data_IF_159940036966
#
_entry.id   IF_159940036966
#
_cell.length_a   1.000
_cell.length_b   1.000
_cell.length_c   1.000
_cell.angle_alpha   90.00
_cell.angle_beta   90.00
_cell.angle_gamma   90.00
#
_symmetry.space_group_name_H-M   'P 1'
#
loop_
_entity.id
_entity.type
_entity.pdbx_description
1 polymer ?
#
# COMPACT_ATOMS: atom_id res chain seq x y z
N UNK A 1 6.79 69.99 5.74
CA UNK A 1 5.36 69.81 6.92
C UNK A 1 4.58 69.37 5.43
N UNK A 2 4.61 67.94 5.33
CA UNK A 2 4.87 66.85 6.70
C UNK A 2 3.24 66.48 7.08
N UNK A 3 2.21 66.13 5.84
CA UNK A 3 2.25 65.15 6.19
C UNK A 3 1.47 64.01 5.47
N UNK A 4 2.12 62.69 5.27
CA UNK A 4 1.67 61.30 4.60
C UNK A 4 0.90 60.54 5.70
N UNK A 5 -0.36 60.61 4.95
CA UNK A 5 -1.28 59.48 5.74
C UNK A 5 -0.65 57.81 5.54
N UNK A 6 -0.62 56.90 6.75
CA UNK A 6 -0.18 55.78 7.01
C UNK A 6 -1.01 55.05 6.13
N UNK A 7 -0.45 53.89 4.88
CA UNK A 7 -1.35 52.78 4.75
C UNK A 7 -1.98 52.09 5.30
N UNK A 8 -3.31 52.42 5.68
CA UNK A 8 -4.35 51.33 6.22
C UNK A 8 -3.90 50.12 6.57
N UNK A 9 -3.31 49.54 7.64
CA UNK A 9 -3.44 48.32 7.64
C UNK A 9 -5.05 47.56 7.28
N UNK A 10 -5.08 46.76 6.38
CA UNK A 10 -6.04 45.54 5.98
C UNK A 10 -6.28 44.98 7.22
N UNK A 11 -7.40 45.82 7.82
CA UNK A 11 -7.98 44.31 8.92
C UNK A 11 -8.09 43.08 8.13
N UNK A 12 -7.35 42.07 8.81
CA UNK A 12 -7.75 40.84 8.73
C UNK A 12 -9.29 40.58 8.52
N UNK A 13 -10.09 39.57 7.82
CA UNK A 13 -11.09 39.06 7.86
C UNK A 13 -11.36 38.80 9.38
N UNK A 14 -12.44 39.00 9.96
CA UNK A 14 -13.12 39.18 11.43
C UNK A 14 -13.68 38.42 11.40
N UNK A 15 -14.27 36.49 12.31
CA UNK A 15 -14.91 35.97 12.30
C UNK A 15 -16.06 36.01 13.19
N UNK A 16 -17.51 35.42 13.16
CA UNK A 16 -18.26 35.51 14.02
C UNK A 16 -18.08 34.58 14.93
N UNK A 17 -18.47 34.81 15.93
CA UNK A 17 -18.53 33.25 17.20
C UNK A 17 -19.27 31.99 16.63
N UNK A 18 -19.89 32.13 15.75
CA UNK A 18 -20.37 31.28 14.51
C UNK A 18 -19.36 30.45 13.57
N UNK A 19 -18.74 31.47 12.84
CA UNK A 19 -17.77 30.95 11.80
C UNK A 19 -16.49 30.52 12.77
N UNK A 20 -16.09 31.15 13.67
CA UNK A 20 -15.17 31.00 14.50
C UNK A 20 -15.06 29.34 15.38
N UNK A 21 -16.45 28.74 16.16
CA UNK A 21 -16.64 27.76 15.72
C UNK A 21 -17.05 26.34 15.30
N UNK A 22 -17.05 26.92 13.65
CA UNK A 22 -17.13 25.89 12.58
C UNK A 22 -15.62 26.09 12.12
N UNK A 23 -14.83 26.70 12.53
CA UNK A 23 -13.39 26.81 11.51
C UNK A 23 -12.75 25.94 12.98
N UNK A 24 -13.08 26.08 14.28
CA UNK A 24 -11.93 25.23 15.36
C UNK A 24 -13.21 23.84 15.45
N UNK A 25 -14.41 23.41 15.38
CA UNK A 25 -14.67 21.99 14.94
C UNK A 25 -15.12 21.85 16.30
N UNK A 26 -15.29 23.27 17.20
CA UNK A 26 -16.53 23.14 19.01
C UNK A 26 -17.30 23.79 18.36
N UNK A 27 -18.67 23.91 19.44
CA UNK A 27 -19.42 24.24 19.98
C UNK A 27 -18.96 25.87 20.14
N UNK A 28 -20.18 26.59 20.25
CA UNK A 28 -19.75 28.62 20.12
C UNK A 28 -19.29 28.64 22.04
N UNK A 29 -19.68 27.67 22.63
CA UNK A 29 -19.05 28.12 23.99
C UNK A 29 -17.84 27.86 24.81
N UNK A 30 -17.46 26.83 23.78
CA UNK A 30 -16.02 25.95 23.86
C UNK A 30 -14.98 27.47 23.38
N UNK A 31 -15.77 28.12 22.05
CA UNK A 31 -15.12 29.12 21.57
C UNK A 31 -14.42 30.16 22.56
N UNK A 32 -15.61 30.55 23.60
CA UNK A 32 -15.20 31.81 25.01
C UNK A 32 -14.60 30.82 26.19
N UNK A 33 -14.28 29.90 26.14
CA UNK A 33 -13.63 28.88 26.99
C UNK A 33 -11.86 29.17 25.93
N UNK A 34 -11.68 29.30 24.89
CA UNK A 34 -10.24 29.72 24.40
C UNK A 34 -9.76 31.01 24.84
N UNK A 35 -10.92 32.37 25.07
CA UNK A 35 -10.33 33.57 24.88
C UNK A 35 -10.05 33.71 26.65
N UNK A 36 -10.86 32.55 27.57
CA UNK A 36 -10.91 32.88 28.61
C UNK A 36 -9.40 32.37 29.12
N UNK A 37 -8.82 31.04 28.70
CA UNK A 37 -7.81 30.94 28.62
C UNK A 37 -6.54 31.56 27.99
N UNK A 38 -6.40 32.81 26.69
CA UNK A 38 -5.71 33.66 26.21
C UNK A 38 -5.14 32.79 24.89
N UNK A 39 -6.03 31.86 24.74
CA UNK A 39 -5.72 31.10 23.15
C UNK A 39 -6.27 32.09 22.20
N UNK A 40 -7.63 32.91 22.03
CA UNK A 40 -8.14 34.00 21.14
C UNK A 40 -8.20 35.20 21.50
N UNK A 41 -7.61 36.09 21.18
CA UNK A 41 -8.99 37.81 21.51
C UNK A 41 -9.75 38.31 21.03
N UNK A 42 -11.02 38.59 21.56
CA UNK A 42 -11.91 38.66 21.16
C UNK A 42 -12.73 40.41 21.20
N UNK A 43 -13.41 40.66 19.97
CA UNK A 43 -13.62 42.22 20.00
C UNK A 43 -14.94 41.62 19.95
N UNK A 44 -16.25 43.00 20.62
CA UNK A 44 -17.53 42.75 20.94
C UNK A 44 -17.94 43.20 19.61
N UNK A 45 -18.45 42.53 18.74
CA UNK A 45 -19.48 43.46 16.97
C UNK A 45 -20.29 44.37 17.26
N UNK A 46 -19.92 45.01 16.59
CA UNK A 46 -20.87 46.70 16.19
C UNK A 46 -21.91 46.53 15.99
N UNK A 47 -22.43 46.11 17.11
CA UNK A 47 -24.38 45.98 16.91
C UNK A 47 -24.93 44.94 18.00
N UNK A 48 -24.66 44.65 19.39
CA UNK A 48 -24.86 44.48 20.19
C UNK A 48 -24.97 42.69 20.66
N UNK A 49 -24.32 41.86 19.22
CA UNK A 49 -25.03 40.38 19.41
C UNK A 49 -23.39 40.20 19.29
N UNK A 50 -23.13 39.55 19.99
CA UNK A 50 -21.53 38.41 19.67
C UNK A 50 -20.37 39.11 19.58
N UNK A 51 -19.30 38.29 19.73
CA UNK A 51 -18.04 38.38 19.56
C UNK A 51 -17.23 38.49 18.71
N UNK A 52 -16.35 39.17 18.22
CA UNK A 52 -15.64 38.59 16.70
C UNK A 52 -14.27 38.41 17.16
N UNK A 53 -14.03 37.63 15.83
CA UNK A 53 -12.32 37.18 16.29
C UNK A 53 -11.64 37.28 14.68
N UNK A 54 -10.16 37.39 15.42
CA UNK A 54 -9.45 37.17 14.09
C UNK A 54 -9.12 36.31 13.20
N UNK A 55 -9.15 36.14 12.50
CA UNK A 55 -9.53 34.85 11.14
C UNK A 55 -8.11 34.15 11.32
N UNK A 56 -6.56 34.72 11.53
CA UNK A 56 -5.53 33.91 11.83
C UNK A 56 -4.78 33.70 12.87
N UNK A 57 -5.30 33.91 14.07
CA UNK A 57 -5.67 33.67 15.35
C UNK A 57 -6.53 31.93 15.81
N UNK A 58 -7.62 32.00 15.05
CA UNK A 58 -8.31 31.49 14.69
C UNK A 58 -7.77 29.84 13.98
N UNK A 59 -7.24 30.35 12.90
CA UNK A 59 -6.77 29.15 12.34
C UNK A 59 -5.61 28.63 12.37
N UNK A 60 -4.80 29.64 13.20
CA UNK A 60 -3.41 29.37 14.20
C UNK A 60 -4.03 28.33 15.48
N UNK A 61 -4.91 29.00 15.93
CA UNK A 61 -4.81 27.86 16.77
C UNK A 61 -5.86 26.11 16.59
N UNK A 62 -6.47 26.36 15.19
CA UNK A 62 -6.75 25.43 14.55
C UNK A 62 -5.76 24.47 14.39
N UNK A 63 -4.42 24.90 13.71
CA UNK A 63 -3.34 23.92 13.04
C UNK A 63 -2.47 23.56 14.99
N UNK A 64 -2.42 24.59 15.76
CA UNK A 64 -2.27 23.90 17.23
C UNK A 64 -3.06 22.80 17.69
N UNK A 65 -4.12 22.87 17.64
CA UNK A 65 -4.96 21.81 18.14
C UNK A 65 -4.95 20.81 17.77
N UNK A 66 -4.59 20.41 16.51
CA UNK A 66 -4.05 19.22 15.87
C UNK A 66 -5.24 18.16 15.16
N UNK A 67 -6.52 18.11 15.37
CA UNK A 67 -7.68 17.74 14.68
C UNK A 67 -8.18 18.33 13.67
N UNK A 68 -8.46 17.15 12.82
CA UNK A 68 -9.74 16.39 11.52
C UNK A 68 -10.77 17.64 11.43
N UNK A 69 -10.36 17.59 9.99
CA UNK A 69 -12.00 18.06 9.55
C UNK A 69 -12.76 17.49 10.15
N UNK A 70 -14.22 18.27 10.31
CA UNK A 70 -15.60 17.67 10.83
C UNK A 70 -15.62 16.10 9.89
N UNK A 71 -15.80 15.34 10.45
CA UNK A 71 -16.51 14.30 9.13
C UNK A 71 -18.28 14.95 9.13
N UNK A 72 -18.61 14.44 7.76
CA UNK A 72 -19.54 15.34 6.84
C UNK A 72 -20.67 14.98 7.65
N UNK A 73 -21.88 16.18 8.18
CA UNK A 73 -22.70 15.56 8.03
C UNK A 73 -23.66 14.40 7.13
N UNK A 74 -23.58 13.09 7.40
CA UNK A 74 -23.78 12.75 6.37
C UNK A 74 -23.05 11.06 6.36
N UNK A 75 -23.55 10.11 6.88
CA UNK A 75 -23.42 8.81 7.02
C UNK A 75 -22.25 7.95 6.14
N UNK A 76 -21.34 8.48 5.64
CA UNK A 76 -20.91 7.95 4.46
C UNK A 76 -19.63 7.96 5.26
N UNK A 77 -18.68 6.37 4.90
CA UNK A 77 -17.72 6.06 5.86
C UNK A 77 -16.53 6.77 5.18
N UNK A 78 -16.19 8.04 5.46
CA UNK A 78 -14.45 8.47 5.05
C UNK A 78 -13.29 7.77 5.48
N UNK A 79 -12.70 6.96 4.63
CA UNK A 79 -11.27 6.93 4.91
C UNK A 79 -10.16 7.88 4.15
N UNK A 80 -9.97 8.35 5.55
CA UNK A 80 -8.60 9.79 5.53
C UNK A 80 -7.16 8.74 6.03
N UNK A 81 -6.40 9.05 4.96
CA UNK A 81 -4.70 8.43 4.88
C UNK A 81 -3.93 9.56 4.27
N UNK A 82 -2.84 9.64 5.14
CA UNK A 82 -1.89 10.23 4.80
C UNK A 82 -0.28 9.50 3.98
N UNK A 83 -0.51 7.93 3.64
CA UNK A 83 0.24 6.88 3.44
C UNK A 83 0.29 7.35 2.07
N UNK A 84 -0.83 7.46 0.79
CA UNK A 84 -0.15 7.10 -0.25
C UNK A 84 -1.23 8.15 -1.06
N UNK A 85 -0.89 8.71 -2.20
CA UNK A 85 -1.53 9.59 -2.99
C UNK A 85 -1.40 8.78 -4.59
N UNK A 86 -2.84 9.12 -5.13
CA UNK A 86 -2.61 8.36 -6.66
C UNK A 86 -3.74 10.02 -7.45
N UNK A 87 -2.95 10.65 -7.86
CA UNK A 87 -3.42 11.74 -8.90
C UNK A 87 -2.69 11.89 -10.48
N UNK A 88 -3.68 12.03 -11.11
CA UNK A 88 -2.98 12.68 -12.60
C UNK A 88 -1.82 11.77 -13.16
N UNK A 89 -2.01 10.01 -12.75
CA UNK A 89 -0.89 8.94 -13.50
C UNK A 89 0.16 8.85 -12.52
N UNK A 90 0.20 9.43 -11.33
CA UNK A 90 1.28 9.71 -10.46
C UNK A 90 1.12 9.40 -9.43
N UNK A 91 1.82 8.43 -8.47
CA UNK A 91 1.95 7.97 -7.28
C UNK A 91 3.18 8.31 -6.33
N UNK A 92 2.41 8.56 -5.35
CA UNK A 92 3.21 9.23 -3.89
C UNK A 92 2.79 8.71 -2.92
N UNK A 93 4.38 8.32 -2.45
CA UNK A 93 4.22 8.07 -0.62
C UNK A 93 4.45 9.21 -0.07
N UNK A 94 3.69 9.08 1.11
CA UNK A 94 3.57 10.79 2.13
C UNK A 94 4.11 11.56 1.21
N UNK A 95 3.82 12.19 0.00
CA UNK A 95 4.06 13.26 -0.68
C UNK A 95 5.34 13.11 -1.53
N UNK A 96 5.98 12.13 -1.37
CA UNK A 96 7.38 11.75 -2.17
C UNK A 96 7.32 10.87 -3.60
N UNK A 97 7.51 11.24 -4.18
CA UNK A 97 7.09 9.99 -5.58
C UNK A 97 7.78 8.84 -5.76
N UNK A 98 7.11 7.86 -5.39
CA UNK A 98 7.09 6.41 -4.85
C UNK A 98 8.33 5.82 -6.42
N UNK A 99 8.30 6.26 -7.78
CA UNK A 99 8.67 5.94 -8.23
C UNK A 99 10.62 6.30 -8.53
N UNK A 100 10.59 7.45 -7.81
CA UNK A 100 12.36 7.76 -6.87
C UNK A 100 12.41 7.41 -6.20
N UNK A 101 11.59 7.04 -5.32
CA UNK A 101 12.10 6.16 -4.06
C UNK A 101 12.22 5.38 -4.84
N UNK A 102 11.69 4.52 -5.05
CA UNK A 102 11.86 2.92 -5.78
C UNK A 102 13.75 2.88 -6.18
N UNK A 103 13.77 4.04 -6.93
CA UNK A 103 15.76 4.20 -7.63
C UNK A 103 16.07 4.63 -6.74
N UNK A 104 16.24 4.62 -5.55
CA UNK A 104 17.21 5.36 -4.74
C UNK A 104 17.83 4.58 -3.86
N UNK A 105 16.33 4.32 -2.78
CA UNK A 105 16.16 3.53 -1.58
C UNK A 105 16.40 2.19 -1.67
N UNK A 106 16.39 1.71 -0.74
CA UNK A 106 15.97 0.13 -0.44
C UNK A 106 14.31 -0.23 -0.18
N UNK A 107 13.71 -1.48 -0.53
CA UNK A 107 12.14 -1.77 0.04
C UNK A 107 12.45 -1.43 1.58
N UNK A 108 13.54 -1.66 2.53
CA UNK A 108 13.03 -1.68 4.35
C UNK A 108 13.40 -0.53 4.22
N UNK A 109 14.10 0.24 3.48
CA UNK A 109 14.83 1.76 4.47
C UNK A 109 13.05 2.54 3.91
N UNK A 110 12.57 2.66 2.47
CA UNK A 110 11.01 2.94 2.18
C UNK A 110 9.88 2.66 2.68
N UNK A 111 10.11 1.28 3.69
CA UNK A 111 9.15 0.96 4.40
C UNK A 111 9.21 1.55 5.65
N UNK A 112 10.40 1.23 6.36
CA UNK A 112 10.60 1.99 7.54
C UNK A 112 10.18 3.97 7.56
N UNK A 113 10.46 4.23 6.58
CA UNK A 113 9.72 6.10 5.94
C UNK A 113 8.84 5.69 6.43
N UNK A 114 7.99 4.69 5.48
CA UNK A 114 6.58 5.02 5.33
C UNK A 114 5.75 4.78 6.86
N UNK A 115 6.28 4.23 7.59
CA UNK A 115 5.82 3.81 9.01
C UNK A 115 6.40 4.88 9.69
N UNK A 116 7.08 5.74 10.14
CA UNK A 116 8.33 6.55 11.12
C UNK A 116 8.26 8.00 10.19
N UNK A 117 8.24 7.95 9.03
CA UNK A 117 8.64 9.41 8.55
C UNK A 117 9.61 9.72 8.36
N UNK A 118 10.64 8.85 8.33
CA UNK A 118 12.09 9.19 9.19
C UNK A 118 12.65 8.04 8.03
N UNK A 119 13.92 8.58 7.14
CA UNK A 119 14.45 7.82 6.09
C UNK A 119 15.76 7.26 7.55
N UNK A 120 15.89 6.43 7.36
CA UNK A 120 17.27 5.95 7.93
C UNK A 120 17.41 4.74 6.75
N UNK A 121 19.07 4.88 6.10
CA UNK A 121 19.88 4.72 5.33
C UNK A 121 20.30 3.42 6.00
N UNK A 122 20.67 1.92 5.36
CA UNK A 122 21.41 0.76 6.12
C UNK A 122 20.30 0.61 7.01
N UNK A 123 19.27 0.75 6.54
CA UNK A 123 17.70 -0.20 7.30
C UNK A 123 17.67 -1.53 6.94
N UNK A 124 17.60 -2.55 8.21
CA UNK A 124 17.22 -3.64 8.15
C UNK A 124 16.46 -4.63 8.37
N UNK A 125 15.64 -5.65 8.18
CA UNK A 125 14.82 -6.17 8.87
C UNK A 125 15.05 -7.98 8.70
N UNK A 126 15.43 -8.38 10.34
CA UNK A 126 15.67 -9.34 10.69
C UNK A 126 14.23 -10.41 11.32
N UNK A 127 14.51 -11.89 11.02
CA UNK A 127 13.27 -12.84 11.33
C UNK A 127 14.18 -13.55 12.96
N UNK A 128 12.71 -13.17 13.89
CA UNK A 128 14.11 -13.97 14.90
C UNK A 128 13.92 -15.52 14.40
N UNK A 129 14.97 -16.36 15.48
CA UNK A 129 15.29 -17.46 14.78
C UNK A 129 14.17 -18.31 15.26
N UNK A 130 13.54 -18.26 16.50
CA UNK A 130 12.33 -19.15 16.40
C UNK A 130 10.95 -18.68 16.19
N UNK A 131 10.57 -17.31 15.54
CA UNK A 131 9.60 -17.25 14.71
C UNK A 131 9.57 -18.00 13.78
N UNK A 132 11.16 -17.82 13.53
CA UNK A 132 11.15 -18.27 11.84
C UNK A 132 11.63 -20.22 11.32
N UNK A 133 11.87 -20.57 12.26
CA UNK A 133 11.54 -22.00 12.42
C UNK A 133 10.22 -22.69 12.73
N UNK A 134 9.66 -21.94 13.18
CA UNK A 134 8.02 -22.07 14.05
C UNK A 134 7.18 -22.37 12.48
N UNK A 135 7.39 -20.57 11.60
CA UNK A 135 6.84 -21.10 10.22
C UNK A 135 7.44 -21.77 9.56
N UNK A 136 8.47 -22.38 9.10
CA UNK A 136 9.42 -22.88 8.39
C UNK A 136 8.49 -24.49 8.51
N UNK A 137 8.63 -24.74 9.66
CA UNK A 137 7.97 -26.22 10.40
C UNK A 137 6.25 -26.55 9.87
N UNK A 138 5.63 -24.99 10.04
CA UNK A 138 4.41 -25.40 9.51
C UNK A 138 4.03 -24.73 7.81
N UNK A 139 4.61 -24.16 7.20
CA UNK A 139 4.89 -24.67 5.74
C UNK A 139 5.18 -25.77 5.53
N UNK A 140 6.37 -26.45 6.02
CA UNK A 140 6.90 -27.68 5.56
C UNK A 140 5.54 -28.67 5.87
N UNK A 141 4.95 -28.65 6.54
CA UNK A 141 3.28 -29.42 7.04
C UNK A 141 2.62 -29.33 5.25
N UNK A 142 2.31 -28.14 4.99
CA UNK A 142 1.33 -27.70 3.75
C UNK A 142 1.54 -29.25 2.55
N UNK A 143 0.56 -29.23 1.89
CA UNK A 143 0.62 -29.78 0.79
C UNK A 143 1.64 -29.77 -0.55
N UNK A 144 2.50 -30.59 -1.02
CA UNK A 144 3.34 -30.17 -2.12
C UNK A 144 2.74 -29.22 -3.13
N UNK A 145 1.51 -29.13 -3.21
CA UNK A 145 0.74 -28.29 -4.83
C UNK A 145 0.21 -27.00 -3.80
N UNK A 146 0.76 -26.94 -2.47
CA UNK A 146 0.38 -25.54 -2.25
C UNK A 146 1.17 -23.96 -2.80
N UNK A 147 0.75 -23.20 -2.76
CA UNK A 147 1.32 -21.73 -3.57
C UNK A 147 2.12 -21.30 -2.73
N UNK A 148 2.39 -20.01 -2.96
CA UNK A 148 3.25 -19.05 -2.22
C UNK A 148 2.24 -18.56 -1.33
N UNK A 149 1.20 -18.13 -1.63
CA UNK A 149 0.22 -17.11 -1.06
C UNK A 149 -0.16 -17.95 0.42
N UNK A 150 -0.49 -19.68 0.16
CA UNK A 150 -0.91 -20.46 0.95
C UNK A 150 0.07 -20.57 2.23
N UNK A 151 1.57 -20.31 1.89
CA UNK A 151 2.43 -20.74 2.53
C UNK A 151 2.33 -19.84 3.58
N UNK A 152 2.91 -18.34 2.86
CA UNK A 152 2.74 -17.14 3.40
C UNK A 152 1.60 -16.74 4.70
N UNK A 153 0.06 -17.32 4.42
CA UNK A 153 -0.74 -17.23 5.15
C UNK A 153 -0.21 -18.27 6.44
N UNK A 154 -0.01 -19.47 6.31
CA UNK A 154 0.32 -20.57 6.96
C UNK A 154 1.60 -19.66 8.13
N UNK A 155 2.41 -19.46 7.65
CA UNK A 155 3.35 -18.32 8.16
C UNK A 155 3.29 -17.29 9.08
N UNK A 156 2.15 -16.46 8.57
CA UNK A 156 1.78 -15.54 9.38
C UNK A 156 0.94 -16.09 10.69
N UNK A 157 0.35 -17.16 10.53
CA UNK A 157 -0.61 -17.52 11.46
C UNK A 157 1.05 -17.94 12.34
N UNK A 158 2.10 -19.02 12.26
CA UNK A 158 2.85 -19.38 13.10
C UNK A 158 3.69 -18.78 13.66
N UNK A 159 3.60 -17.23 13.03
CA UNK A 159 4.42 -16.20 13.56
C UNK A 159 3.43 -15.54 14.51
N UNK A 160 2.28 -14.87 14.19
CA UNK A 160 1.43 -14.51 15.35
C UNK A 160 1.38 -15.63 16.89
N UNK A 161 1.42 -16.88 16.77
CA UNK A 161 1.38 -17.95 17.92
C UNK A 161 2.83 -18.02 18.43
N UNK A 162 3.63 -17.40 17.82
CA UNK A 162 5.20 -17.17 18.34
C UNK A 162 5.33 -15.90 19.55
N UNK A 163 4.17 -15.12 18.89
CA UNK A 163 4.42 -13.94 19.22
C UNK A 163 3.36 -13.29 20.60
N UNK A 164 4.08 -13.29 22.24
CA UNK A 164 2.73 -13.46 23.16
C UNK A 164 2.27 -12.51 23.17
N UNK A 165 3.01 -11.20 22.80
CA UNK A 165 2.87 -9.80 23.03
C UNK A 165 2.03 -9.21 21.73
N UNK A 166 1.67 -9.77 20.93
CA UNK A 166 1.13 -9.57 19.61
C UNK A 166 -0.27 -8.56 19.98
N UNK A 167 -1.15 -8.39 21.23
CA UNK A 167 -2.06 -7.58 21.33
C UNK A 167 -1.89 -6.20 21.81
N UNK A 168 0.03 -5.98 21.51
CA UNK A 168 0.11 -4.75 22.02
C UNK A 168 -0.03 -3.89 20.64
N UNK A 169 -0.83 -3.03 20.87
CA UNK A 169 -1.14 -1.98 19.57
C UNK A 169 -0.29 -0.20 19.23
N UNK A 170 0.47 -0.42 20.48
CA UNK A 170 1.27 0.67 20.83
C UNK A 170 2.38 0.43 19.20
N UNK A 171 2.79 1.64 18.53
CA UNK A 171 3.45 1.64 17.28
C UNK A 171 4.79 1.15 17.51
N UNK A 172 5.15 1.37 18.53
CA UNK A 172 6.38 0.88 18.05
C UNK A 172 6.90 -1.15 18.50
N UNK A 173 5.93 -1.38 19.14
CA UNK A 173 5.33 -2.50 18.98
C UNK A 173 5.00 -3.48 18.02
N UNK A 174 3.71 -2.46 17.36
CA UNK A 174 3.43 -2.93 16.23
C UNK A 174 4.61 -3.03 15.07
N UNK A 175 5.46 -2.05 14.73
CA UNK A 175 6.50 -2.11 14.12
C UNK A 175 7.92 -3.13 14.40
N UNK A 176 7.45 -3.26 15.80
CA UNK A 176 8.74 -4.68 15.64
C UNK A 176 8.29 -5.46 15.65
N UNK A 177 6.67 -5.67 15.59
CA UNK A 177 6.30 -7.07 14.92
C UNK A 177 6.63 -7.07 13.40
N UNK A 178 6.11 -6.05 12.97
CA UNK A 178 6.10 -5.83 11.30
C UNK A 178 7.68 -6.10 10.99
N UNK A 179 8.66 -5.38 11.34
CA UNK A 179 10.16 -5.64 10.95
C UNK A 179 10.31 -7.07 10.69
N UNK A 180 10.20 -7.96 12.34
CA UNK A 180 10.04 -9.37 11.90
C UNK A 180 9.84 -10.53 11.41
N UNK A 181 8.03 -9.87 11.21
CA UNK A 181 7.06 -10.61 10.19
C UNK A 181 7.90 -10.72 8.69
N UNK A 182 7.97 -9.30 8.30
CA UNK A 182 8.19 -9.54 6.44
C UNK A 182 9.92 -9.96 6.48
N UNK A 183 10.59 -9.97 6.78
CA UNK A 183 11.25 -11.28 6.73
C UNK A 183 11.35 -12.47 6.57
N UNK A 184 10.41 -12.89 8.37
CA UNK A 184 9.64 -14.41 8.64
C UNK A 184 9.05 -15.33 7.27
N UNK A 185 8.15 -14.10 6.68
CA UNK A 185 7.13 -14.59 5.67
C UNK A 185 8.35 -15.35 4.23
N UNK A 186 9.55 -14.43 4.17
CA UNK A 186 10.50 -14.67 3.09
C UNK A 186 11.06 -16.24 3.53
N UNK A 187 11.20 -16.34 4.27
CA UNK A 187 12.79 -17.24 4.89
C UNK A 187 11.95 -18.49 5.34
N UNK A 188 10.46 -18.37 5.35
CA UNK A 188 9.45 -19.29 5.48
C UNK A 188 8.95 -20.43 4.22
N UNK A 189 9.19 -19.98 3.25
CA UNK A 189 9.23 -20.03 1.80
C UNK A 189 9.81 -21.05 1.48
N UNK A 190 9.88 -22.23 0.87
CA UNK A 190 10.87 -22.90 0.07
C UNK A 190 11.89 -22.30 -0.93
N UNK A 191 13.15 -22.81 -0.94
CA UNK A 191 14.24 -22.65 -1.72
C UNK A 191 13.60 -23.53 -3.27
N UNK A 192 14.18 -22.54 -4.27
CA UNK A 192 13.61 -22.97 -5.43
C UNK A 192 15.23 -24.11 -6.09
N UNK A 193 14.97 -25.31 -5.93
CA UNK A 193 16.01 -25.98 -6.87
C UNK A 193 17.24 -26.16 -6.25
N UNK A 194 18.64 -26.04 -6.28
CA UNK A 194 20.00 -25.63 -5.16
C UNK A 194 20.30 -24.49 -5.38
N UNK A 195 18.92 -23.68 -5.80
CA UNK A 195 19.34 -21.61 -5.16
C UNK A 195 20.01 -21.81 -3.93
N UNK A 196 21.61 -20.96 -4.06
CA UNK A 196 21.61 -20.87 -2.83
C UNK A 196 21.89 -19.73 -2.25
N UNK A 197 21.01 -19.99 -0.92
CA UNK A 197 21.36 -18.75 -0.21
C UNK A 197 22.97 -18.01 0.28
N UNK A 198 22.93 -16.93 -0.45
CA UNK A 198 23.95 -16.50 -0.07
C UNK A 198 24.77 -16.32 1.15
N UNK A 199 25.80 -17.31 1.23
CA UNK A 199 26.66 -17.19 2.50
C UNK A 199 26.51 -15.74 3.24
N UNK A 200 26.34 -15.97 4.34
CA UNK A 200 25.98 -14.78 5.16
C UNK A 200 26.65 -13.79 5.80
N UNK A 201 28.02 -13.86 4.75
CA UNK A 201 29.18 -12.68 4.91
C UNK A 201 28.31 -10.70 4.18
N UNK A 202 27.26 -10.78 3.88
CA UNK A 202 26.93 -9.77 4.15
C UNK A 202 25.14 -9.24 4.47
N UNK A 203 25.07 -8.80 5.19
CA UNK A 203 23.49 -8.99 5.65
C UNK A 203 22.53 -8.24 4.66
N UNK A 204 21.77 -9.27 4.25
CA UNK A 204 21.62 -9.43 2.67
C UNK A 204 19.76 -8.52 2.26
N UNK A 205 19.57 -7.82 1.65
CA UNK A 205 18.71 -6.74 1.30
C UNK A 205 17.46 -8.54 1.47
N UNK A 206 15.92 -8.03 1.21
CA UNK A 206 15.10 -8.73 1.45
C UNK A 206 14.95 -9.61 -0.05
N UNK A 207 14.99 -8.41 -1.13
CA UNK A 207 15.03 -8.93 -2.53
C UNK A 207 16.09 -10.33 -2.58
N UNK A 208 17.56 -10.20 -2.17
CA UNK A 208 18.47 -11.26 -1.77
C UNK A 208 17.92 -12.35 -1.38
N UNK A 209 17.09 -12.22 -0.10
CA UNK A 209 16.73 -13.43 0.46
C UNK A 209 15.44 -13.87 -0.45
N UNK A 210 15.10 -13.27 -1.16
CA UNK A 210 13.54 -13.54 -1.70
C UNK A 210 13.97 -14.17 -3.32
N UNK A 211 14.61 -13.87 -3.76
CA UNK A 211 14.87 -14.40 -4.80
C UNK A 211 15.11 -15.81 -5.22
N UNK A 212 16.00 -16.67 -4.43
CA UNK A 212 16.11 -17.94 -4.05
C UNK A 212 14.81 -18.99 -4.29
N UNK A 213 13.83 -17.85 -3.47
CA UNK A 213 12.41 -18.42 -3.13
C UNK A 213 11.22 -18.33 -5.06
N UNK A 214 12.04 -17.57 -5.57
CA UNK A 214 11.30 -17.06 -7.02
C UNK A 214 11.64 -18.37 -8.24
N UNK A 215 13.35 -18.36 -8.40
CA UNK A 215 13.85 -18.83 -9.14
C UNK A 215 15.15 -19.88 -8.31
N UNK A 216 15.70 -20.97 -9.35
CA UNK A 216 16.88 -21.25 -9.01
C UNK A 216 18.15 -20.66 -9.55
N UNK A 217 17.40 -19.80 -10.37
CA UNK A 217 18.77 -19.08 -11.41
C UNK A 217 19.45 -18.02 -10.48
N UNK A 218 20.76 -18.14 -10.36
CA UNK A 218 21.50 -17.31 -9.97
C UNK A 218 20.93 -15.59 -10.20
N UNK A 219 20.86 -14.95 -9.10
CA UNK A 219 20.69 -13.66 -9.18
C UNK A 219 21.99 -12.73 -9.23
N UNK A 220 21.86 -11.82 -10.44
CA UNK A 220 22.48 -10.77 -10.83
C UNK A 220 22.47 -9.44 -10.42
N UNK A 221 23.03 -8.34 -10.46
CA UNK A 221 23.17 -6.81 -9.73
C UNK A 221 21.38 -6.42 -9.89
N UNK A 222 21.39 -6.35 -11.74
CA UNK A 222 20.18 -5.56 -12.51
C UNK A 222 19.06 -6.16 -12.20
N UNK A 223 18.89 -7.64 -12.05
CA UNK A 223 17.80 -8.37 -11.90
C UNK A 223 17.38 -8.54 -9.93
N UNK A 224 18.45 -8.00 -9.53
CA UNK A 224 17.99 -7.75 -8.38
C UNK A 224 17.81 -6.44 -7.81
N UNK A 225 18.20 -5.20 -8.45
CA UNK A 225 17.70 -3.84 -8.37
C UNK A 225 16.34 -3.98 -8.67
N UNK A 226 15.77 -4.71 -9.92
CA UNK A 226 14.62 -4.80 -10.03
C UNK A 226 13.44 -5.34 -9.10
N UNK A 227 13.89 -6.41 -9.09
CA UNK A 227 13.30 -7.19 -7.94
C UNK A 227 13.06 -6.67 -6.16
N UNK A 228 14.21 -5.62 -6.01
CA UNK A 228 14.24 -4.29 -4.93
C UNK A 228 13.07 -3.36 -5.23
N UNK A 229 13.43 -3.08 -6.62
CA UNK A 229 12.45 -1.63 -6.94
C UNK A 229 11.21 -2.01 -6.99
N UNK A 230 10.56 -3.46 -7.55
CA UNK A 230 9.30 -3.97 -7.52
C UNK A 230 8.76 -4.34 -5.79
N UNK A 231 9.12 -4.96 -5.06
CA UNK A 231 8.94 -4.68 -3.44
C UNK A 231 8.43 -3.33 -3.12
N UNK A 232 9.66 -2.32 -3.69
CA UNK A 232 9.19 -0.82 -3.03
C UNK A 232 8.06 -0.27 -3.63
N UNK A 233 7.62 -0.48 -5.09
CA UNK A 233 6.61 -0.28 -6.05
C UNK A 233 5.19 -0.74 -5.42
N UNK A 234 5.33 -1.90 -4.99
CA UNK A 234 3.62 -2.68 -4.39
C UNK A 234 4.02 -2.42 -3.06
N UNK A 235 4.85 -1.52 -2.09
CA UNK A 235 4.44 -1.35 -0.98
C UNK A 235 2.94 -1.25 -0.39
N UNK A 236 2.51 -0.43 -1.00
CA UNK A 236 1.19 0.46 -0.48
C UNK A 236 0.54 0.48 -2.67
N UNK A 237 -0.86 0.63 -2.15
CA UNK A 237 -1.56 1.46 -3.12
C UNK A 237 -2.84 1.38 -3.21
N UNK A 238 -2.87 3.19 -1.97
CA UNK A 238 -4.51 3.74 -1.42
C UNK A 238 -5.23 2.34 -1.06
N UNK A 239 -5.94 2.59 -0.81
CA UNK A 239 -7.37 2.17 -0.31
C UNK A 239 -7.57 0.82 -1.09
N UNK A 240 -6.73 -0.14 -1.86
CA UNK A 240 -7.07 -1.57 -2.54
C UNK A 240 -7.89 -2.34 -1.70
N UNK A 241 -8.41 -3.31 -1.95
CA UNK A 241 -9.10 -4.17 -1.79
C UNK A 241 -8.74 -4.83 -0.63
N UNK A 242 -7.38 -5.36 -0.37
CA UNK A 242 -6.46 -5.92 0.92
C UNK A 242 -6.32 -4.93 1.39
N UNK A 243 -5.99 -3.79 1.65
CA UNK A 243 -5.99 -2.41 1.97
C UNK A 243 -7.22 -2.34 3.28
N UNK A 244 -8.18 -2.12 2.34
CA UNK A 244 -9.38 -2.19 2.72
C UNK A 244 -9.79 -3.28 3.97
N UNK A 245 -9.55 -4.46 3.73
CA UNK A 245 -9.27 -5.14 4.72
C UNK A 245 -9.31 -5.57 5.77
N UNK A 246 -7.60 -4.82 5.58
CA UNK A 246 -6.53 -4.70 7.09
C UNK A 246 -7.30 -3.98 7.31
N UNK A 247 -7.58 -2.52 6.85
CA UNK A 247 -8.26 -1.41 7.98
C UNK A 247 -9.56 -1.88 8.83
N UNK A 248 -10.15 -2.76 8.14
CA UNK A 248 -11.45 -3.32 8.93
C UNK A 248 -10.99 -3.92 10.03
N UNK A 249 -10.28 -5.26 9.71
CA UNK A 249 -9.29 -5.71 10.90
C UNK A 249 -8.72 -5.03 11.89
N UNK A 250 -8.40 -3.78 11.63
CA UNK A 250 -7.12 -2.75 12.72
C UNK A 250 -8.27 -2.11 13.24
N UNK A 251 -9.50 -1.74 12.50
CA UNK A 251 -10.96 -0.94 13.26
C UNK A 251 -11.09 -2.11 14.44
N UNK A 252 -11.23 -3.31 14.40
CA UNK A 252 -11.88 -4.10 15.17
C UNK A 252 -10.63 -4.31 16.65
N UNK A 253 -10.12 -4.10 16.44
CA UNK A 253 -8.18 -4.24 17.17
C UNK A 253 -7.68 -5.46 17.31
N UNK A 254 -7.88 -5.73 15.81
CA UNK A 254 -7.08 -6.98 15.48
C UNK A 254 -5.45 -6.79 16.14
N UNK A 255 -4.46 -7.63 16.36
CA UNK A 255 -3.13 -7.66 16.29
C UNK A 255 -2.09 -7.70 14.19
N UNK A 256 -1.49 -6.92 14.46
CA UNK A 256 -0.45 -6.79 13.09
C UNK A 256 -0.71 -7.87 12.68
N UNK A 257 -0.47 -9.40 13.30
CA UNK A 257 -0.67 -10.71 12.25
C UNK A 257 -1.91 -11.05 11.87
N UNK A 258 -2.83 -10.43 12.22
CA UNK A 258 -4.30 -11.03 11.71
C UNK A 258 -4.90 -9.60 10.48
N UNK A 259 -3.96 -8.46 11.40
CA UNK A 259 -4.31 -7.49 9.82
C UNK A 259 -4.11 -7.77 8.86
N UNK A 260 -2.58 -8.33 8.52
CA UNK A 260 -1.80 -9.21 7.34
C UNK A 260 -2.73 -10.32 6.99
N UNK A 261 -3.00 -11.00 8.00
CA UNK A 261 -4.05 -12.56 7.75
C UNK A 261 -5.05 -11.88 6.76
N UNK A 262 -5.74 -10.74 7.42
CA UNK A 262 -6.82 -10.36 6.46
C UNK A 262 -6.82 -9.92 4.67
N UNK A 263 -5.61 -9.03 4.79
CA UNK A 263 -5.18 -8.46 3.44
C UNK A 263 -4.27 -9.68 2.71
N UNK A 264 -3.62 -10.43 2.79
CA UNK A 264 -3.57 -11.52 2.49
C UNK A 264 -4.55 -12.31 2.21
N UNK A 265 -5.34 -12.64 2.73
CA UNK A 265 -6.78 -13.65 2.61
C UNK A 265 -7.62 -12.36 1.42
N UNK A 266 -7.95 -11.29 0.98
CA UNK A 266 -8.10 -10.68 -0.15
C UNK A 266 -7.62 -10.33 -1.10
N UNK A 267 -5.42 -10.37 -0.91
CA UNK A 267 -4.88 -10.78 -1.99
C UNK A 267 -4.85 -11.91 -2.78
N UNK A 268 -5.12 -13.30 -2.39
CA UNK A 268 -5.23 -14.22 -2.96
C UNK A 268 -6.62 -14.60 -3.83
N UNK A 269 -7.52 -13.53 -3.80
CA UNK A 269 -8.81 -13.08 -4.97
C UNK A 269 -8.24 -13.32 -6.09
N UNK A 270 -8.74 -13.52 -6.91
CA UNK A 270 -8.35 -13.82 -8.92
C UNK A 270 -8.43 -12.58 -9.14
N UNK A 271 -8.90 -11.69 -8.75
CA UNK A 271 -9.19 -9.90 -9.39
C UNK A 271 -8.44 -8.96 -8.77
N UNK A 272 -7.47 -9.40 -7.46
CA UNK A 272 -6.90 -8.54 -7.32
C UNK A 272 -5.10 -8.90 -7.35
N UNK A 273 -4.39 -10.00 -6.36
CA UNK A 273 -2.93 -10.01 -6.33
C UNK A 273 -2.46 -11.07 -7.16
N UNK A 274 -3.11 -12.03 -7.48
CA UNK A 274 -3.50 -12.70 -8.42
C UNK A 274 -3.21 -12.36 -10.20
N UNK A 275 -3.13 -11.22 -10.72
CA UNK A 275 -3.51 -10.88 -11.61
C UNK A 275 -1.99 -11.23 -12.37
N UNK A 276 -0.79 -11.59 -11.75
CA UNK A 276 0.31 -11.16 -12.45
C UNK A 276 0.54 -12.62 -13.00
N UNK A 277 -0.01 -13.90 -12.08
CA UNK A 277 -0.24 -15.05 -13.01
C UNK A 277 -0.65 -15.55 -14.39
N UNK A 278 -1.98 -14.82 -14.61
CA UNK A 278 -2.23 -14.76 -16.01
C UNK A 278 -1.32 -14.13 -17.02
N UNK A 279 -0.80 -12.80 -16.58
CA UNK A 279 0.12 -12.04 -17.37
C UNK A 279 1.48 -12.77 -17.63
N UNK A 280 1.32 -13.57 -16.97
CA UNK A 280 3.19 -14.46 -16.77
C UNK A 280 3.25 -15.55 -18.13
N UNK A 281 2.01 -16.44 -17.84
CA UNK A 281 1.44 -17.38 -18.80
C UNK A 281 1.20 -17.09 -20.09
N UNK A 282 0.55 -15.96 -20.21
CA UNK A 282 0.80 -14.69 -21.37
C UNK A 282 1.63 -14.92 -22.33
N UNK A 283 2.62 -14.10 -21.09
CA UNK A 283 3.59 -13.75 -21.93
C UNK A 283 5.14 -14.62 -22.15
N UNK A 284 4.73 -15.61 -21.36
CA UNK A 284 5.40 -16.92 -21.91
C UNK A 284 5.25 -17.61 -22.99
N UNK A 285 3.89 -18.22 -23.00
CA UNK A 285 3.76 -18.46 -24.64
C UNK A 285 4.16 -17.04 -25.33
N UNK A 286 4.25 -15.81 -25.87
CA UNK A 286 4.72 -15.40 -26.53
C UNK A 286 5.88 -15.38 -27.00
N UNK A 287 6.25 -15.69 -26.25
CA UNK A 287 8.21 -16.22 -26.25
C UNK A 287 8.40 -17.26 -26.57
N UNK A 288 7.50 -18.30 -26.05
CA UNK A 288 7.46 -19.60 -26.99
C UNK A 288 7.51 -19.62 -28.60
N UNK A 289 5.91 -18.94 -28.92
CA UNK A 289 5.72 -18.89 -30.37
C UNK A 289 6.22 -17.69 -30.83
N UNK A 290 7.22 -17.34 -30.66
CA UNK A 290 8.28 -16.10 -31.10
C UNK A 290 7.52 -15.05 -31.45
N UNK A 291 6.31 -14.85 -30.97
CA UNK A 291 5.33 -13.50 -31.36
C UNK A 291 4.37 -13.31 -30.53
N UNK A 292 3.78 -12.15 -30.08
CA UNK A 292 3.28 -11.83 -29.16
C UNK A 292 1.41 -11.53 -30.22
N UNK A 293 1.47 -11.50 -31.36
CA UNK A 293 0.31 -10.90 -31.89
C UNK A 293 -0.65 -12.22 -32.17
N UNK A 294 -0.73 -13.58 -32.50
CA UNK A 294 -0.99 -15.01 -31.96
C UNK A 294 -2.05 -14.83 -31.19
N UNK A 295 -0.83 -14.53 -29.84
CA UNK A 295 -1.87 -15.07 -28.80
C UNK A 295 -2.74 -13.61 -28.42
N UNK A 296 -2.53 -12.58 -28.27
CA UNK A 296 -3.45 -11.46 -28.66
C UNK A 296 -4.88 -11.41 -29.34
N UNK A 297 -4.59 -12.19 -30.44
CA UNK A 297 -5.44 -12.43 -31.42
C UNK A 297 -6.82 -13.66 -30.42
N UNK A 298 -5.80 -14.84 -29.83
CA UNK A 298 -6.53 -15.82 -29.27
C UNK A 298 -7.82 -15.00 -27.85
N UNK A 299 -7.00 -13.81 -27.42
CA UNK A 299 -7.99 -13.25 -25.98
C UNK A 299 -8.99 -12.67 -26.69
N UNK A 300 -8.61 -11.45 -28.03
CA UNK A 300 -9.39 -10.84 -28.80
C UNK A 300 -10.77 -11.97 -29.42
N UNK A 301 -10.64 -12.88 -29.78
CA UNK A 301 -11.84 -14.11 -30.43
C UNK A 301 -11.99 -14.87 -29.15
N UNK A 302 -11.86 -14.72 -27.99
CA UNK A 302 -13.09 -15.31 -26.79
C UNK A 302 -13.69 -14.11 -25.83
N UNK A 303 -13.26 -12.92 -26.28
CA UNK A 303 -13.63 -12.08 -25.47
C UNK A 303 -13.00 -11.97 -24.11
N UNK A 304 -11.84 -12.50 -23.72
CA UNK A 304 -11.25 -12.32 -22.88
C UNK A 304 -10.16 -10.94 -22.52
N UNK A 305 -10.24 -10.10 -21.35
CA UNK A 305 -9.37 -9.06 -21.72
C UNK A 305 -7.86 -9.79 -21.69
N UNK A 306 -6.93 -8.79 -22.21
CA UNK A 306 -5.22 -9.25 -22.28
C UNK A 306 -4.47 -8.92 -20.71
N UNK A 307 -4.43 -9.83 -20.08
CA UNK A 307 -3.32 -10.06 -19.05
C UNK A 307 -2.67 -8.96 -19.07
N UNK A 308 -2.30 -7.90 -17.99
CA UNK A 308 -1.35 -6.84 -17.74
C UNK A 308 -1.53 -5.62 -17.85
N UNK A 309 -2.40 -5.74 -19.11
CA UNK A 309 -2.76 -4.58 -19.73
C UNK A 309 -4.58 -3.71 -18.95
N UNK A 310 -4.34 -2.48 -19.22
CA UNK A 310 -5.24 -1.66 -18.37
C UNK A 310 -5.42 -1.49 -17.19
N UNK A 311 -5.86 -0.28 -16.53
CA UNK A 311 -6.00 -0.30 -14.94
C UNK A 311 -7.12 1.03 -14.60
N UNK A 312 -7.13 0.52 -13.26
CA UNK A 312 -9.10 1.56 -13.44
C UNK A 312 -8.19 3.18 -13.05
N UNK A 313 -7.34 3.22 -12.01
CA UNK A 313 -7.07 4.63 -11.50
C UNK A 313 -5.74 5.27 -12.83
N UNK A 314 -5.22 4.73 -13.56
CA UNK A 314 -4.44 5.11 -14.43
C UNK A 314 -4.72 5.56 -15.80
N UNK A 315 -5.05 6.04 -16.50
CA UNK A 315 -5.39 6.36 -17.57
C UNK A 315 -4.45 6.38 -18.51
N UNK A 316 -3.62 7.13 -18.89
CA UNK A 316 -2.48 6.93 -20.29
C UNK A 316 -1.49 5.67 -19.47
N UNK A 317 -0.49 5.93 -18.48
CA UNK A 317 0.19 5.16 -18.07
C UNK A 317 0.41 4.44 -16.53
N UNK A 318 0.72 3.68 -16.01
CA UNK A 318 1.20 2.97 -15.00
C UNK A 318 2.79 3.03 -14.80
N UNK A 319 2.66 4.31 -13.59
CA UNK A 319 4.44 4.75 -13.41
C UNK A 319 4.84 3.66 -12.55
N UNK A 320 4.44 2.57 -11.95
CA UNK A 320 5.04 1.58 -11.92
C UNK A 320 5.51 1.07 -12.83
N UNK A 321 5.01 0.58 -13.43
CA UNK A 321 5.08 -0.54 -14.65
C UNK A 321 6.35 -0.18 -15.68
N UNK A 322 6.31 1.56 -16.26
CA UNK A 322 7.39 2.33 -16.94
C UNK A 322 8.44 2.05 -15.97
N UNK A 323 8.73 2.39 -14.98
CA UNK A 323 9.84 2.28 -14.06
C UNK A 323 10.30 0.74 -14.36
N UNK A 324 9.61 -0.55 -13.80
CA UNK A 324 10.09 -1.48 -14.08
C UNK A 324 10.42 -1.67 -15.50
N UNK A 325 9.87 -1.51 -16.42
CA UNK A 325 9.93 -1.57 -18.07
C UNK A 325 11.58 -0.83 -18.39
N UNK A 326 11.76 -0.15 -17.23
CA UNK A 326 13.33 0.59 -17.64
C UNK A 326 14.15 0.15 -16.81
N UNK A 327 14.39 -0.58 -15.59
CA UNK A 327 15.15 -1.15 -14.94
C UNK A 327 15.02 -2.49 -15.54
N UNK A 328 14.67 -3.25 -16.34
CA UNK A 328 14.25 -4.32 -16.98
C UNK A 328 15.16 -4.76 -18.44
N UNK A 329 15.59 -3.23 -18.74
CA UNK A 329 16.37 -3.16 -19.96
C UNK A 329 17.80 -3.44 -19.42
N UNK A 330 18.40 -3.26 -18.27
CA UNK A 330 19.55 -3.42 -17.78
C UNK A 330 19.67 -5.40 -17.51
N UNK A 331 18.45 -5.99 -17.41
CA UNK A 331 18.58 -7.14 -17.07
C UNK A 331 18.36 -7.90 -18.45
N UNK A 332 20.11 -8.88 -19.07
CA UNK A 332 20.30 -9.24 -20.16
C UNK A 332 19.02 -10.59 -20.40
N UNK A 333 18.90 -11.51 -19.50
CA UNK A 333 17.62 -12.65 -19.36
C UNK A 333 16.40 -12.01 -20.03
N UNK A 334 15.55 -10.84 -19.52
CA UNK A 334 14.56 -10.68 -19.64
C UNK A 334 14.34 -9.71 -20.78
N UNK A 335 15.44 -9.81 -21.78
CA UNK A 335 15.52 -9.03 -23.29
C UNK A 335 14.06 -9.71 -24.09
N UNK A 336 13.92 -11.12 -23.81
CA UNK A 336 13.39 -11.31 -24.95
C UNK A 336 12.20 -11.45 -24.18
N UNK A 337 11.87 -11.36 -23.10
CA UNK A 337 10.16 -10.95 -22.19
C UNK A 337 10.20 -9.67 -22.58
N UNK A 338 11.04 -9.07 -22.45
CA UNK A 338 10.68 -7.32 -22.54
C UNK A 338 9.95 -7.32 -24.05
N UNK A 339 10.44 -7.84 -24.93
CA UNK A 339 10.62 -7.60 -26.65
C UNK A 339 8.85 -7.85 -26.50
N UNK A 340 8.74 -9.29 -26.18
CA UNK A 340 7.41 -9.51 -26.28
C UNK A 340 5.99 -8.92 -25.80
N UNK A 341 6.52 -8.42 -24.26
CA UNK A 341 5.71 -7.58 -23.99
C UNK A 341 5.72 -5.91 -24.53
N UNK A 342 6.64 -5.74 -25.02
CA UNK A 342 6.30 -4.29 -26.12
C UNK A 342 4.74 -4.83 -27.38
N UNK A 343 5.33 -6.33 -27.60
CA UNK A 343 4.46 -6.31 -28.76
C UNK A 343 3.48 -6.75 -28.23
N UNK A 344 2.75 -7.04 -27.09
CA UNK A 344 1.68 -7.55 -26.61
C UNK A 344 0.85 -5.88 -26.29
N UNK A 345 1.60 -4.81 -26.08
CA UNK A 345 1.05 -3.67 -25.92
C UNK A 345 1.26 -2.70 -27.11
N UNK A 346 1.77 -3.37 -28.02
CA UNK A 346 1.55 -2.53 -29.13
C UNK A 346 0.44 -3.50 -30.29
N UNK A 347 0.36 -4.80 -30.03
CA UNK A 347 -1.03 -5.16 -30.78
C UNK A 347 -1.90 -4.95 -30.37
N UNK A 348 -2.51 -5.03 -28.85
CA UNK A 348 -3.59 -4.77 -28.56
C UNK A 348 -3.88 -2.88 -28.94
N UNK A 349 -2.81 -1.75 -28.94
CA UNK A 349 -3.30 -0.77 -28.78
C UNK A 349 -3.86 -0.68 -30.50
N UNK A 350 -3.89 -1.47 -31.39
CA UNK A 350 -4.66 -1.50 -32.71
C UNK A 350 -6.05 -1.58 -32.00
N UNK A 351 -6.45 -2.10 -31.36
CA UNK A 351 -8.07 -2.17 -30.88
C UNK A 351 -8.19 -1.26 -30.07
N UNK A 352 -7.74 -0.86 -28.34
CA UNK A 352 -7.67 0.08 -27.62
C UNK A 352 -6.14 0.18 -27.25
N UNK A 353 -5.99 1.72 -26.60
CA UNK A 353 -5.01 1.85 -26.27
C UNK A 353 -4.74 1.62 -24.54
N UNK A 354 -4.39 0.63 -24.47
CA UNK A 354 -4.11 0.92 -22.41
C UNK A 354 -2.97 0.44 -22.30
N UNK A 355 -2.98 1.02 -21.25
CA UNK A 355 -1.52 1.06 -20.44
C UNK A 355 -0.91 0.08 -20.10
N UNK A 356 0.06 -0.34 -20.00
CA UNK A 356 0.76 -1.22 -19.34
C UNK A 356 0.65 -1.14 -17.83
N UNK A 357 0.46 -1.93 -17.28
CA UNK A 357 0.71 -2.02 -15.64
C UNK A 357 1.64 -3.10 -14.98
N UNK A 358 1.71 -3.01 -13.91
CA UNK A 358 2.67 -3.32 -12.84
C UNK A 358 2.93 -4.98 -12.87
N UNK A 359 1.74 -5.50 -13.47
CA UNK A 359 1.88 -7.33 -13.35
C UNK A 359 2.63 -7.77 -14.63
N UNK A 360 2.20 -6.85 -15.68
CA UNK A 360 2.96 -7.28 -16.99
C UNK A 360 4.23 -6.87 -16.66
N UNK A 361 5.33 -5.69 -15.80
CA UNK A 361 6.26 -5.86 -15.74
C UNK A 361 6.97 -6.96 -15.12
N UNK A 362 6.15 -7.62 -13.68
CA UNK A 362 6.18 -8.45 -13.09
C UNK A 362 6.45 -9.52 -14.16
N UNK A 363 5.64 -9.92 -14.78
CA UNK A 363 5.29 -11.11 -16.08
C UNK A 363 6.44 -10.70 -16.44
N UNK A 364 7.31 -9.74 -17.36
CA UNK A 364 8.77 -9.56 -18.14
C UNK A 364 9.64 -10.36 -17.02
N UNK A 365 9.74 -9.83 -15.78
CA UNK A 365 11.31 -10.19 -14.68
C UNK A 365 11.19 -11.61 -14.64
N UNK A 366 9.72 -12.17 -14.47
CA UNK A 366 9.23 -13.52 -13.88
C UNK A 366 9.80 -14.55 -14.78
N UNK A 367 9.40 -14.37 -16.43
CA UNK A 367 9.45 -14.88 -17.65
C UNK A 367 10.76 -15.38 -17.79
N UNK A 368 11.67 -14.06 -17.95
CA UNK A 368 12.80 -13.19 -18.06
C UNK A 368 13.89 -14.38 -17.58
N UNK A 369 13.58 -14.50 -16.16
CA UNK A 369 14.10 -14.84 -15.12
C UNK A 369 13.83 -16.30 -14.78
N UNK A 370 13.09 -16.57 -15.42
CA UNK A 370 12.72 -18.52 -14.98
C UNK A 370 12.07 -18.54 -13.56
N UNK A 371 11.46 -17.28 -13.36
CA UNK A 371 10.58 -18.05 -11.64
C UNK A 371 9.21 -18.40 -12.48
N UNK A 372 8.64 -18.99 -11.23
CA UNK A 372 7.50 -19.61 -11.45
C UNK A 372 6.28 -18.32 -12.21
N UNK A 373 5.28 -18.67 -12.25
CA UNK A 373 4.37 -18.07 -12.81
C UNK A 373 3.55 -17.48 -11.73
N UNK A 374 3.47 -17.73 -10.08
CA UNK A 374 3.01 -17.09 -8.77
C UNK A 374 3.92 -16.10 -8.18
N UNK A 375 5.41 -15.98 -9.30
CA UNK A 375 6.61 -15.05 -8.65
C UNK A 375 5.63 -13.66 -8.41
N UNK A 376 5.27 -13.26 -9.29
CA UNK A 376 4.49 -11.77 -9.75
C UNK A 376 3.88 -11.58 -7.71
N UNK A 377 3.04 -12.57 -7.33
CA UNK A 377 1.92 -12.40 -6.27
C UNK A 377 2.38 -12.92 -5.13
N UNK A 378 3.75 -13.37 -5.34
CA UNK A 378 4.70 -13.71 -4.32
C UNK A 378 5.23 -12.43 -3.82
N UNK A 379 5.71 -11.51 -4.67
CA UNK A 379 6.63 -10.29 -4.34
C UNK A 379 5.36 -9.26 -3.88
N UNK A 380 4.19 -9.48 -4.78
CA UNK A 380 2.65 -8.60 -4.22
C UNK A 380 2.34 -8.64 -2.61
N UNK A 381 2.53 -9.79 -2.37
CA UNK A 381 2.20 -10.21 -0.91
C UNK A 381 3.36 -9.90 0.01
N UNK A 382 4.35 -10.41 -0.51
CA UNK A 382 5.87 -9.69 1.01
C UNK A 382 5.92 -7.86 1.07
N UNK A 383 5.77 -7.42 -0.42
CA UNK A 383 5.74 -6.01 -0.18
C UNK A 383 4.76 -5.12 0.36
N UNK A 384 2.95 -6.02 -0.06
CA UNK A 384 2.37 -5.06 0.46
C UNK A 384 1.85 -5.40 2.06
N UNK A 385 2.37 -6.00 2.83
CA UNK A 385 2.37 -6.38 4.15
C UNK A 385 3.08 -5.13 4.83
N UNK A 386 4.20 -4.31 4.07
CA UNK A 386 4.30 -3.02 5.30
C UNK A 386 3.43 -1.76 4.82
N UNK A 387 2.69 -1.93 3.47
CA UNK A 387 1.20 -1.02 3.34
C UNK A 387 0.16 -1.35 4.10
N UNK A 388 -0.27 -2.63 4.11
CA UNK A 388 -0.80 -2.65 5.42
C UNK A 388 -1.00 -2.75 7.14
N UNK A 389 0.26 -3.15 7.02
CA UNK A 389 1.27 -2.00 8.71
C UNK A 389 0.86 -0.68 8.76
N UNK A 390 1.39 0.10 7.55
CA UNK A 390 1.15 1.28 7.83
C UNK A 390 -0.31 2.05 7.73
N UNK A 391 -1.40 1.54 7.12
CA UNK A 391 -2.69 1.56 7.28
C UNK A 391 -3.08 1.19 8.42
N UNK A 392 -2.44 0.24 9.10
CA UNK A 392 -3.31 -0.09 10.60
C UNK A 392 -3.01 0.64 11.45
N UNK A 393 -1.88 1.14 11.46
CA UNK A 393 -1.26 2.09 12.28
C UNK A 393 -2.27 3.33 12.25
N UNK A 394 -2.52 3.60 11.26
CA UNK A 394 -3.69 5.21 10.99
C UNK A 394 -4.75 4.78 11.36
N UNK A 395 -5.19 3.43 11.34
CA UNK A 395 -6.31 2.62 11.85
C UNK A 395 -6.68 2.69 13.34
N UNK A 396 -5.68 2.64 13.80
CA UNK A 396 -5.52 2.47 15.64
C UNK A 396 -5.02 3.48 16.59
N UNK A 397 -5.07 4.76 15.54
CA UNK A 397 -5.20 6.46 15.94
C UNK A 397 -6.93 6.58 15.43
N UNK A 398 -7.91 5.93 15.16
CA UNK A 398 -9.03 5.97 14.42
C UNK A 398 -9.75 5.92 15.76
N UNK A 399 -11.53 5.98 16.05
CA UNK A 399 -12.19 5.42 16.75
C UNK A 399 -11.76 3.54 16.77
N UNK A 400 -12.13 3.07 17.23
CA UNK A 400 -12.51 1.64 17.55
C UNK A 400 -14.18 1.19 17.00
N UNK A 401 -13.91 0.26 16.23
CA UNK A 401 -15.21 -0.64 15.56
C UNK A 401 -15.98 0.56 14.48
N UNK A 402 -15.05 1.56 14.01
CA UNK A 402 -15.85 2.61 12.95
C UNK A 402 -16.28 1.85 11.69
N UNK A 403 -15.63 1.06 11.18
CA UNK A 403 -15.78 0.06 10.23
C UNK A 403 -16.68 -0.85 10.02
N UNK A 404 -18.21 -0.28 10.60
CA UNK A 404 -19.22 -0.82 10.74
C UNK A 404 -20.36 -0.56 9.81
N UNK A 405 -20.90 -0.85 8.74
CA UNK A 405 -21.28 -0.38 7.96
C UNK A 405 -22.67 -0.91 8.37
N UNK A 406 -24.22 -0.78 8.04
CA UNK A 406 -25.45 -1.46 7.86
C UNK A 406 -25.93 -1.64 7.01
N UNK A 407 -26.12 -2.73 6.74
CA UNK A 407 -26.97 -3.76 5.81
C UNK A 407 -28.45 -2.88 5.05
N UNK A 408 -28.37 -2.88 3.92
CA UNK A 408 -30.30 -2.84 3.26
C UNK A 408 -30.65 -3.86 3.12
N UNK A 409 -31.49 -4.45 4.56
CA UNK A 409 -32.12 -5.67 4.67
C UNK A 409 -33.43 -5.87 3.04
N UNK A 410 -33.39 -6.72 2.50
CA UNK A 410 -34.53 -6.94 1.19
C UNK A 410 -34.91 -8.34 1.43
N UNK A 411 -34.96 -8.87 2.40
CA UNK A 411 -35.48 -10.25 2.69
C UNK A 411 -36.52 -10.41 3.24
N UNK A 412 -37.24 -11.30 2.78
CA UNK A 412 -39.05 -11.45 3.91
C UNK A 412 -38.99 -10.51 4.97
N UNK A 413 -39.69 -9.86 4.95
CA UNK A 413 -40.21 -9.18 6.57
C UNK A 413 -40.75 -10.08 7.41
N UNK A 414 -40.39 -9.89 8.34
CA UNK A 414 -40.84 -10.83 9.83
C UNK A 414 -42.00 -10.35 9.89
N UNK A 415 -42.79 -11.10 11.04
CA UNK A 415 -42.87 -12.79 11.31
C UNK A 415 -42.53 -13.19 9.81
N UNK A 416 -41.97 -14.88 9.63
CA UNK A 416 -42.18 -15.44 8.72
C UNK A 416 -42.39 -16.81 9.40
N UNK A 417 -42.93 -17.54 8.85
CA UNK A 417 -43.28 -19.23 9.38
C UNK A 417 -41.90 -20.12 10.01
N UNK A 418 -42.08 -20.56 10.90
CA UNK A 418 -40.68 -21.42 10.90
C UNK A 418 -40.80 -22.63 9.71
N UNK A 419 -39.26 -22.57 8.95
CA UNK A 419 -39.43 -23.63 7.86
C UNK A 419 -39.67 -25.12 7.88
#
# INVERSE_FOLDING_TARGET
MTDQPEPGSRSAPRLTTREAAELLGVKPETVYAYVSRGQLSSVRASGGRGSTFDADEVRALARRSGRRDPAPAGGDLVFRTGITLIEEDRYYFRGVDATELARRHRYEEVAEWLWTGELRPGTRFEAPAATLAAARRTVAALPPHSGSTDRLRAAVTAAAAMDPLRFDLAPEAVLSSARALIPTLVGALPVVGEGKIGTEADGDALARQLWPRLTARPADAPALAVLDAALTLLIDHDLAASTLAARVAASARAHPYAVVSAGLGVLEGPLHGAASGPAHRMLQEAVERGSAVPVVADHLRTGRPVPGLGHRLYRAEDPRARTLFALLEDVPQAAGALAAAREVVAATARQAPLPATVDLALAVLSVGCGMAAEAGETVFAVSRTAGWIAHALEEYGERPLRIRPSGQYRGPRPPQPLP
#
